data_IF_759014907457
#
_entry.id   IF_759014907457
#
_cell.length_a   1.000
_cell.length_b   1.000
_cell.length_c   1.000
_cell.angle_alpha   90.00
_cell.angle_beta   90.00
_cell.angle_gamma   90.00
#
_symmetry.space_group_name_H-M   'P 1'
#
loop_
_entity.id
_entity.type
_entity.pdbx_description
1 polymer ?
#
# COMPACT_ATOMS: atom_id res chain seq x y z
N UNK A 1 -33.19 10.06 25.31
CA UNK A 1 -32.48 8.94 24.51
C UNK A 1 -31.74 10.23 23.46
N UNK A 2 -30.57 9.83 23.08
CA UNK A 2 -30.36 10.50 22.00
C UNK A 2 -30.65 10.11 20.49
N UNK A 3 -30.53 10.88 19.43
CA UNK A 3 -30.71 10.56 17.96
C UNK A 3 -29.76 9.24 17.70
N UNK A 4 -29.08 9.66 17.75
CA UNK A 4 -27.81 8.42 18.01
C UNK A 4 -28.14 6.76 17.77
N UNK A 5 -29.35 6.80 19.71
CA UNK A 5 -29.51 5.48 19.91
C UNK A 5 -31.08 4.27 19.16
N UNK A 6 -31.24 5.96 17.70
CA UNK A 6 -31.96 5.21 16.92
C UNK A 6 -31.85 4.72 15.20
N UNK A 7 -30.45 4.96 15.62
CA UNK A 7 -29.79 4.34 14.12
C UNK A 7 -29.17 3.35 14.12
N UNK A 8 -29.84 2.20 13.04
CA UNK A 8 -28.65 1.40 13.12
C UNK A 8 -27.29 1.40 12.79
N UNK A 9 -26.79 0.36 12.81
CA UNK A 9 -24.93 0.16 12.88
C UNK A 9 -24.90 0.22 11.05
N UNK A 10 -23.51 1.03 11.21
CA UNK A 10 -23.08 0.83 9.55
C UNK A 10 -23.07 -0.21 8.83
N UNK A 11 -23.86 -0.27 7.60
CA UNK A 11 -23.67 -1.84 6.80
C UNK A 11 -22.57 -1.79 6.02
N UNK A 12 -21.62 -2.96 6.90
CA UNK A 12 -20.38 -3.46 6.53
C UNK A 12 -20.46 -3.73 4.74
N UNK A 13 -21.41 -3.84 4.27
CA UNK A 13 -21.58 -3.78 2.98
C UNK A 13 -20.93 -2.35 1.91
N UNK A 14 -21.10 -1.37 2.79
CA UNK A 14 -20.63 -0.28 1.60
C UNK A 14 -19.07 -0.44 1.60
N UNK A 15 -18.46 -1.02 2.70
CA UNK A 15 -17.22 -1.41 2.28
C UNK A 15 -16.73 -2.23 1.51
N UNK A 16 -17.78 -2.86 0.91
CA UNK A 16 -17.40 -3.71 -0.44
C UNK A 16 -17.22 -2.49 -1.61
N UNK A 17 -17.26 -1.41 -1.58
CA UNK A 17 -17.06 -0.82 -2.45
C UNK A 17 -15.43 -0.16 -2.57
N UNK A 18 -14.64 -0.59 -1.92
CA UNK A 18 -13.11 -0.33 -1.42
C UNK A 18 -12.60 -1.30 -2.59
N UNK A 19 -13.01 -2.43 -2.81
CA UNK A 19 -12.84 -3.81 -3.64
C UNK A 19 -12.64 -3.49 -5.22
N UNK A 20 -13.16 -2.54 -5.63
CA UNK A 20 -13.58 -1.94 -7.06
C UNK A 20 -12.30 -1.14 -7.60
N UNK A 21 -11.51 -0.91 -6.85
CA UNK A 21 -10.32 -0.37 -7.41
C UNK A 21 -9.06 -1.20 -7.53
N UNK A 22 -8.78 -2.43 -6.70
CA UNK A 22 -7.90 -3.57 -7.13
C UNK A 22 -8.36 -4.62 -8.27
N UNK A 23 -9.96 -4.91 -7.96
CA UNK A 23 -10.63 -5.49 -9.68
C UNK A 23 -10.45 -4.82 -10.59
N UNK A 24 -10.47 -3.68 -10.62
CA UNK A 24 -10.67 -2.59 -12.02
C UNK A 24 -9.12 -2.70 -12.17
N UNK A 25 -7.81 -2.70 -10.96
CA UNK A 25 -6.50 -3.06 -11.59
C UNK A 25 -5.91 -4.44 -12.21
N UNK A 26 -7.03 -5.35 -11.94
CA UNK A 26 -6.66 -6.67 -12.24
C UNK A 26 -7.21 -6.88 -13.71
N UNK A 27 -8.16 -6.23 -14.09
CA UNK A 27 -8.59 -6.11 -14.86
C UNK A 27 -8.11 -5.62 -16.30
N UNK A 28 -7.78 -3.95 -15.70
CA UNK A 28 -6.85 -3.30 -16.31
C UNK A 28 -5.32 -4.31 -16.78
N UNK A 29 -5.00 -4.40 -15.59
CA UNK A 29 -3.47 -5.62 -16.28
C UNK A 29 -3.55 -6.21 -17.04
N UNK A 30 -4.76 -7.56 -17.24
CA UNK A 30 -5.18 -8.67 -17.81
C UNK A 30 -5.47 -8.46 -19.21
N UNK A 31 -6.32 -6.94 -19.34
CA UNK A 31 -6.79 -6.84 -20.71
C UNK A 31 -5.59 -5.63 -21.46
N UNK A 32 -4.96 -5.17 -20.44
CA UNK A 32 -3.76 -4.39 -20.90
C UNK A 32 -2.59 -4.94 -22.24
N UNK A 33 -2.31 -6.37 -21.31
CA UNK A 33 -1.79 -7.24 -22.39
C UNK A 33 -2.15 -7.19 -24.18
N UNK A 34 -3.54 -7.10 -24.24
CA UNK A 34 -4.08 -7.13 -25.68
C UNK A 34 -4.08 -5.87 -26.10
N UNK A 35 -4.55 -4.86 -25.47
CA UNK A 35 -4.73 -3.49 -25.43
C UNK A 35 -4.27 -2.69 -24.44
N UNK A 36 -2.77 -2.00 -24.78
CA UNK A 36 -2.26 -1.54 -23.06
C UNK A 36 -3.04 -0.15 -22.90
N UNK A 37 -3.96 0.75 -23.31
CA UNK A 37 -4.79 1.36 -22.58
C UNK A 37 -5.45 1.12 -21.37
N UNK A 38 -5.92 -0.17 -21.48
CA UNK A 38 -6.91 -0.63 -20.52
C UNK A 38 -5.90 -1.06 -19.35
N UNK A 39 -4.23 -0.81 -19.21
CA UNK A 39 -3.74 -0.46 -17.64
C UNK A 39 -4.20 1.03 -17.18
N UNK A 40 -4.55 2.04 -18.15
CA UNK A 40 -4.75 2.97 -17.29
C UNK A 40 -6.19 2.89 -16.43
N UNK A 41 -7.03 2.10 -16.14
CA UNK A 41 -8.55 1.87 -15.55
C UNK A 41 -8.24 1.99 -13.93
N UNK A 42 -7.14 1.34 -13.12
CA UNK A 42 -7.02 1.81 -11.91
C UNK A 42 -6.72 3.62 -12.23
N UNK A 43 -5.90 4.56 -12.88
CA UNK A 43 -5.78 5.72 -12.69
C UNK A 43 -6.83 6.34 -13.32
N UNK A 44 -8.40 5.93 -13.96
CA UNK A 44 -8.99 6.40 -14.35
C UNK A 44 -10.01 6.34 -13.14
N UNK A 45 -10.04 5.11 -12.81
CA UNK A 45 -10.72 4.87 -11.27
C UNK A 45 -11.08 6.02 -10.39
N UNK A 46 -9.35 6.26 -9.90
CA UNK A 46 -8.61 6.85 -8.90
C UNK A 46 -9.57 8.11 -8.94
N UNK A 47 -8.31 8.65 -9.77
CA UNK A 47 -8.46 9.84 -10.12
C UNK A 47 -9.71 10.79 -10.71
N UNK A 48 -10.44 10.43 -11.70
CA UNK A 48 -11.48 10.68 -12.05
C UNK A 48 -12.86 10.02 -11.48
N UNK A 49 -12.89 9.00 -11.92
CA UNK A 49 -14.42 8.08 -11.43
C UNK A 49 -14.37 8.53 -9.45
N UNK A 50 -13.72 8.20 -8.47
CA UNK A 50 -13.50 8.16 -7.53
C UNK A 50 -13.78 9.59 -7.37
N UNK A 51 -13.45 10.37 -6.95
CA UNK A 51 -13.61 12.31 -6.90
C UNK A 51 -15.12 12.58 -7.37
N UNK A 52 -15.22 12.39 -8.71
CA UNK A 52 -16.69 12.65 -9.24
C UNK A 52 -17.71 11.85 -8.22
N UNK A 53 -17.24 10.26 -7.92
CA UNK A 53 -18.70 9.74 -7.08
C UNK A 53 -18.61 11.06 -5.91
N UNK A 54 -17.37 10.88 -4.94
CA UNK A 54 -17.78 11.55 -3.71
C UNK A 54 -18.23 12.51 -3.62
N UNK A 55 -17.76 13.92 -4.62
CA UNK A 55 -18.68 15.14 -5.09
C UNK A 55 -20.39 14.35 -5.10
N UNK A 56 -20.59 13.62 -5.94
CA UNK A 56 -22.70 13.45 -6.08
C UNK A 56 -23.01 12.49 -5.07
N UNK A 57 -22.02 11.24 -3.82
CA UNK A 57 -22.76 10.75 -3.55
C UNK A 57 -22.69 11.89 -1.63
N UNK A 58 -21.86 12.53 -1.89
CA UNK A 58 -21.67 13.29 -0.54
C UNK A 58 -21.26 11.90 0.66
N UNK A 59 -21.39 13.36 2.00
CA UNK A 59 -20.44 12.72 3.38
C UNK A 59 -21.86 12.43 4.05
N UNK A 60 -21.44 11.40 4.82
CA UNK A 60 -22.55 10.90 5.59
C UNK A 60 -22.10 11.48 7.26
N UNK A 61 -22.55 12.86 7.64
CA UNK A 61 -22.37 13.64 9.17
C UNK A 61 -22.92 13.04 10.23
N UNK A 62 -23.27 11.84 10.35
CA UNK A 62 -23.93 11.44 11.39
C UNK A 62 -23.32 10.27 11.98
N UNK A 63 -22.60 10.34 13.02
CA UNK A 63 -21.81 9.11 13.48
C UNK A 63 -22.84 7.65 13.80
N UNK A 64 -22.98 6.66 13.16
CA UNK A 64 -23.75 5.61 13.70
C UNK A 64 -22.70 4.69 14.78
N UNK A 65 -23.90 4.15 16.09
CA UNK A 65 -23.64 3.03 16.63
C UNK A 65 -22.75 1.97 16.24
N UNK A 66 -21.85 1.73 17.63
CA UNK A 66 -20.39 0.39 16.82
C UNK A 66 -21.74 -0.66 16.77
N UNK A 67 -20.79 -1.74 15.62
CA UNK A 67 -21.37 -3.17 15.60
C UNK A 67 -21.33 -4.02 16.87
N UNK A 68 -21.77 -4.72 16.92
CA UNK A 68 -21.74 -5.86 17.90
C UNK A 68 -20.33 -7.08 17.61
N UNK A 69 -20.17 -7.30 16.43
CA UNK A 69 -19.10 -7.98 15.74
C UNK A 69 -18.35 -6.47 14.58
N UNK A 70 -16.80 -7.07 14.91
CA UNK A 70 -15.90 -6.30 13.48
C UNK A 70 -15.77 -7.73 12.36
N UNK A 71 -16.14 -8.85 12.48
CA UNK A 71 -15.64 -10.05 11.93
C UNK A 71 -15.86 -9.73 10.67
N UNK A 72 -16.93 -9.22 10.16
CA UNK A 72 -16.69 -8.66 8.77
C UNK A 72 -16.28 -7.94 7.67
N UNK A 73 -15.67 -6.69 8.68
CA UNK A 73 -14.69 -5.98 8.35
C UNK A 73 -13.16 -6.45 8.82
N UNK A 74 -12.99 -7.56 9.66
CA UNK A 74 -11.39 -8.21 9.29
C UNK A 74 -11.52 -9.21 8.16
N UNK A 75 -12.93 -9.67 7.58
CA UNK A 75 -12.74 -10.73 6.17
C UNK A 75 -12.66 -9.91 5.08
N UNK A 76 -13.12 -8.62 5.60
CA UNK A 76 -12.73 -7.88 4.05
C UNK A 76 -11.46 -7.02 4.25
N UNK A 77 -10.73 -7.13 5.17
CA UNK A 77 -9.28 -6.60 5.26
C UNK A 77 -8.49 -8.25 4.82
N UNK A 78 -8.70 -9.02 5.07
CA UNK A 78 -8.14 -10.68 4.47
C UNK A 78 -8.51 -10.38 2.63
N UNK A 79 -9.69 -10.28 2.42
CA UNK A 79 -10.23 -9.74 0.91
C UNK A 79 -9.16 -9.02 0.43
N UNK A 80 -9.27 -7.53 1.29
CA UNK A 80 -8.03 -7.03 0.60
C UNK A 80 -6.69 -7.37 0.30
N UNK A 81 -6.06 -7.63 1.41
CA UNK A 81 -4.97 -8.60 1.36
C UNK A 81 -4.50 -9.60 0.15
N UNK A 82 -5.53 -10.33 -0.17
CA UNK A 82 -4.93 -11.31 -1.12
C UNK A 82 -5.44 -10.78 -2.12
N UNK A 83 -6.21 -9.96 -2.85
CA UNK A 83 -6.49 -8.96 -3.80
C UNK A 83 -5.19 -8.38 -4.43
N UNK A 84 -4.77 -7.62 -3.44
CA UNK A 84 -3.22 -6.99 -3.43
C UNK A 84 -1.94 -8.11 -3.87
N UNK A 85 -2.24 -9.20 -3.68
CA UNK A 85 -1.65 -10.28 -4.23
C UNK A 85 -1.68 -10.44 -5.29
N UNK A 86 -2.60 -10.96 -5.85
CA UNK A 86 -3.50 -10.69 -7.34
C UNK A 86 -3.17 -9.61 -8.13
N UNK A 87 -3.45 -8.54 -8.05
CA UNK A 87 -2.64 -7.42 -8.03
C UNK A 87 -1.52 -7.36 -8.59
N UNK A 88 -0.86 -7.50 -7.66
CA UNK A 88 0.85 -7.81 -8.12
C UNK A 88 0.95 -8.95 -9.29
N UNK A 89 0.24 -10.29 -9.28
CA UNK A 89 0.43 -11.32 -10.08
C UNK A 89 0.14 -10.78 -11.54
N UNK A 90 -1.03 -9.98 -11.24
CA UNK A 90 -1.13 -9.20 -12.67
C UNK A 90 -0.61 -8.50 -13.49
N UNK A 91 0.10 -7.21 -12.45
CA UNK A 91 0.86 -6.47 -13.14
C UNK A 91 1.83 -7.29 -13.68
N UNK A 92 2.80 -7.59 -12.73
CA UNK A 92 3.68 -8.83 -13.26
C UNK A 92 3.38 -9.53 -14.39
N UNK A 93 2.67 -9.87 -15.30
CA UNK A 93 2.09 -10.49 -16.02
C UNK A 93 2.13 -9.70 -17.43
N UNK A 94 1.48 -8.26 -17.17
CA UNK A 94 1.43 -7.27 -17.69
C UNK A 94 2.52 -6.71 -17.76
N UNK A 95 3.57 -6.45 -17.17
CA UNK A 95 4.52 -6.02 -16.96
C UNK A 95 5.81 -7.01 -18.38
N UNK A 96 5.77 -8.31 -17.90
CA UNK A 96 6.21 -9.18 -18.77
C UNK A 96 6.10 -8.86 -20.47
N UNK A 97 4.78 -9.09 -20.53
CA UNK A 97 4.29 -8.81 -21.46
C UNK A 97 4.27 -7.82 -22.47
N UNK A 98 4.75 -6.56 -21.83
CA UNK A 98 4.56 -5.29 -22.34
C UNK A 98 5.88 -4.51 -22.47
N UNK A 99 7.21 -5.08 -21.35
CA UNK A 99 8.95 -4.42 -22.03
C UNK A 99 8.56 -3.15 -20.66
N UNK A 100 9.60 -2.65 -21.38
CA UNK A 100 9.95 -1.45 -21.02
C UNK A 100 9.03 0.05 -21.99
N UNK A 101 8.40 0.31 -21.63
CA UNK A 101 7.56 1.27 -22.56
C UNK A 101 6.52 2.25 -21.78
N UNK A 102 6.19 3.23 -22.34
CA UNK A 102 5.36 4.23 -21.39
C UNK A 102 4.11 3.63 -20.59
N UNK A 103 3.17 2.53 -20.86
CA UNK A 103 2.68 2.08 -20.43
C UNK A 103 2.75 1.00 -19.65
N UNK A 104 3.89 0.24 -19.61
CA UNK A 104 4.30 -0.28 -18.06
C UNK A 104 4.40 0.90 -16.52
N UNK A 105 4.42 1.73 -17.37
CA UNK A 105 4.31 3.30 -16.60
C UNK A 105 3.17 3.25 -16.21
N UNK A 106 2.08 3.48 -16.67
CA UNK A 106 0.63 3.91 -17.00
C UNK A 106 -0.09 2.44 -16.07
N UNK A 107 0.92 1.19 -16.00
CA UNK A 107 0.25 0.27 -15.30
C UNK A 107 1.24 0.34 -13.62
N UNK A 108 1.96 0.76 -13.57
CA UNK A 108 2.45 1.22 -12.58
C UNK A 108 1.89 2.03 -11.78
N UNK A 109 1.54 3.04 -11.96
CA UNK A 109 0.66 4.01 -11.73
C UNK A 109 -0.63 3.65 -10.73
N UNK A 110 -1.57 2.46 -11.90
CA UNK A 110 -2.55 2.05 -11.46
C UNK A 110 -2.72 1.26 -10.25
N UNK A 111 -1.28 0.22 -10.09
CA UNK A 111 -0.87 -0.67 -9.85
C UNK A 111 -0.44 0.17 -8.31
N UNK A 112 0.08 1.12 -8.52
CA UNK A 112 0.56 1.56 -7.21
C UNK A 112 -0.67 2.87 -6.49
N UNK A 113 -1.10 3.64 -7.31
CA UNK A 113 -2.55 4.21 -6.49
C UNK A 113 -3.26 3.14 -5.78
N UNK A 114 -4.19 2.04 -6.61
CA UNK A 114 -4.35 1.28 -5.72
C UNK A 114 -3.98 0.61 -4.56
N UNK A 115 -2.56 0.31 -4.63
CA UNK A 115 -1.89 -0.35 -3.47
C UNK A 115 -1.95 0.79 -2.24
N UNK A 116 -1.89 2.15 -2.69
CA UNK A 116 -2.24 2.87 -1.43
C UNK A 116 -3.57 2.63 -0.69
N UNK A 117 -4.53 3.25 -1.56
CA UNK A 117 -5.87 2.56 -0.84
C UNK A 117 -6.13 1.52 -0.49
N UNK A 118 -5.45 0.71 -0.68
CA UNK A 118 -6.13 -0.86 -0.44
C UNK A 118 -4.96 -1.91 0.65
N UNK A 119 -3.76 -1.89 -0.36
CA UNK A 119 -3.01 -2.64 -0.11
C UNK A 119 -2.26 -1.94 1.96
N UNK A 120 -1.85 -0.80 1.66
CA UNK A 120 -0.98 -0.53 2.70
C UNK A 120 -1.80 -0.08 3.97
N UNK A 121 -3.21 0.65 3.80
CA UNK A 121 -4.54 0.51 4.84
C UNK A 121 -4.75 -0.86 5.05
N UNK A 122 -5.04 -1.54 4.42
CA UNK A 122 -4.68 -2.64 4.69
C UNK A 122 -3.95 -3.64 5.74
N UNK A 123 -2.76 -3.01 5.32
CA UNK A 123 -1.61 -3.47 6.21
C UNK A 123 -1.39 -2.92 7.65
N UNK A 124 -1.50 -1.39 7.01
CA UNK A 124 -1.58 -0.70 8.33
C UNK A 124 -2.71 -1.40 9.81
N UNK A 125 -3.88 -1.43 8.74
CA UNK A 125 -4.93 -2.34 10.34
C UNK A 125 -4.53 -3.52 10.83
N UNK A 126 -3.74 -4.58 9.53
CA UNK A 126 -3.48 -6.06 10.15
C UNK A 126 -2.13 -5.53 10.94
N UNK A 127 -1.58 -4.52 10.57
CA UNK A 127 0.11 -4.53 11.50
C UNK A 127 -0.45 -4.36 12.99
N UNK A 128 -1.56 -3.74 13.54
CA UNK A 128 -1.71 -3.35 14.83
C UNK A 128 -2.43 -4.62 15.49
N UNK A 129 -2.51 -5.68 14.87
CA UNK A 129 -2.88 -7.27 15.16
C UNK A 129 -1.61 -7.95 15.99
N UNK A 130 -1.93 -8.86 17.28
CA UNK A 130 -0.67 -9.51 17.83
C UNK A 130 0.28 -9.70 17.02
N UNK A 131 1.76 -9.50 17.57
CA UNK A 131 2.22 -10.06 16.83
C UNK A 131 2.04 -11.60 16.66
N UNK A 132 2.91 -11.64 15.11
CA UNK A 132 3.09 -13.49 14.96
C UNK A 132 1.84 -13.81 14.66
N UNK A 133 0.58 -13.45 14.57
CA UNK A 133 -0.49 -14.34 13.96
C UNK A 133 -0.80 -13.72 12.63
N UNK A 134 -1.77 -14.91 12.06
CA UNK A 134 -1.96 -14.80 10.88
C UNK A 134 -1.54 -13.41 9.90
N UNK A 135 -2.43 -12.37 10.73
CA UNK A 135 -2.96 -11.38 10.20
C UNK A 135 -2.23 -9.98 10.24
N UNK A 136 -1.14 -10.40 11.35
CA UNK A 136 0.57 -9.64 11.54
C UNK A 136 1.44 -10.14 10.22
N UNK A 137 0.96 -11.52 10.00
CA UNK A 137 2.38 -11.77 9.14
C UNK A 137 1.69 -11.28 7.51
N UNK A 138 0.36 -10.97 6.93
CA UNK A 138 -0.19 -10.74 6.04
C UNK A 138 0.21 -9.34 5.87
N UNK A 139 0.13 -8.54 7.03
CA UNK A 139 0.55 -7.31 6.58
C UNK A 139 2.30 -6.96 6.31
N UNK A 140 2.93 -7.84 6.88
CA UNK A 140 4.43 -8.20 6.37
C UNK A 140 4.22 -8.37 4.92
N UNK A 141 3.82 -9.10 4.31
CA UNK A 141 3.67 -9.39 2.93
C UNK A 141 3.47 -8.25 2.49
N UNK A 142 2.19 -7.97 2.37
CA UNK A 142 1.42 -6.82 1.74
C UNK A 142 2.39 -5.18 1.62
N UNK A 143 3.41 -5.17 2.78
CA UNK A 143 4.24 -3.75 2.78
C UNK A 143 5.41 -4.39 2.10
N UNK A 144 5.49 -5.66 2.08
CA UNK A 144 6.90 -6.54 1.17
C UNK A 144 6.37 -6.28 -0.35
N UNK A 145 5.20 -6.48 -0.53
CA UNK A 145 5.01 -5.54 -1.95
C UNK A 145 4.62 -4.35 -2.23
N UNK A 146 4.86 -3.65 -1.75
CA UNK A 146 5.10 -2.26 -1.87
C UNK A 146 6.35 -1.39 -1.66
N UNK A 147 7.19 -2.20 -1.17
CA UNK A 147 8.72 -2.26 -1.11
C UNK A 147 8.98 -1.57 0.76
N UNK A 148 7.87 -1.28 1.66
CA UNK A 148 7.94 -0.38 2.83
C UNK A 148 7.75 -1.41 3.85
N UNK A 149 8.48 -2.37 4.47
CA UNK A 149 8.93 -3.09 5.42
C UNK A 149 8.58 -2.26 6.76
N UNK A 150 8.99 -1.56 7.04
CA UNK A 150 9.56 -0.60 8.05
C UNK A 150 8.54 0.19 8.82
N UNK A 151 7.52 0.44 8.14
CA UNK A 151 6.19 1.25 7.97
C UNK A 151 5.77 0.82 9.11
N UNK A 152 5.24 -0.77 9.57
CA UNK A 152 4.97 -0.42 10.61
C UNK A 152 5.44 -0.67 11.94
N UNK A 153 6.97 -1.05 12.08
CA UNK A 153 7.28 -0.48 13.25
C UNK A 153 7.92 1.19 13.65
N UNK A 154 8.12 1.66 12.39
CA UNK A 154 7.96 3.39 12.63
C UNK A 154 6.26 3.73 12.90
N UNK A 155 5.86 3.12 12.02
CA UNK A 155 4.32 3.88 12.14
C UNK A 155 3.62 3.72 13.56
N UNK A 156 3.78 2.03 14.64
CA UNK A 156 3.15 1.72 15.67
C UNK A 156 4.27 2.45 17.25
N UNK A 157 5.37 2.36 16.73
CA UNK A 157 6.09 2.79 17.70
C UNK A 157 6.22 4.13 18.29
N UNK A 158 6.78 4.82 16.86
CA UNK A 158 6.86 6.52 16.81
C UNK A 158 5.78 7.45 16.52
N UNK A 159 5.26 7.38 15.07
CA UNK A 159 4.23 8.28 14.82
C UNK A 159 3.03 8.05 15.47
N UNK A 160 2.91 7.29 16.31
CA UNK A 160 1.02 6.98 17.09
C UNK A 160 1.84 7.43 18.40
N UNK A 161 2.98 7.68 19.31
CA UNK A 161 3.15 8.57 20.00
C UNK A 161 3.53 9.95 20.09
N UNK A 162 3.89 10.27 18.73
CA UNK A 162 4.41 11.59 18.89
C UNK A 162 4.49 12.24 17.66
N UNK A 163 2.64 12.02 16.82
CA UNK A 163 2.18 12.64 15.94
C UNK A 163 2.03 14.41 15.98
N UNK A 164 1.87 14.80 15.32
CA UNK A 164 1.81 16.81 15.33
C UNK A 164 2.98 17.00 15.65
N UNK A 165 4.38 16.69 16.15
CA UNK A 165 5.68 17.11 16.85
C UNK A 165 6.89 16.97 15.91
N UNK A 166 7.67 17.75 16.21
CA UNK A 166 8.86 17.67 15.77
C UNK A 166 9.88 15.88 15.21
N UNK A 167 8.87 15.54 16.39
CA UNK A 167 9.70 14.05 16.64
C UNK A 167 9.42 13.16 15.68
N UNK A 168 8.35 13.48 15.08
CA UNK A 168 7.66 12.40 13.87
C UNK A 168 7.92 12.56 12.50
N UNK A 169 8.73 11.96 12.03
CA UNK A 169 8.99 12.02 10.55
C UNK A 169 7.60 12.25 9.60
N UNK A 170 6.83 11.37 9.77
CA UNK A 170 5.58 11.37 9.28
C UNK A 170 4.23 12.63 9.65
N UNK A 171 5.08 13.59 10.56
CA UNK A 171 3.92 14.90 10.49
C UNK A 171 4.62 15.99 10.02
N UNK A 172 3.85 17.10 8.89
CA UNK A 172 4.59 18.03 8.26
C UNK A 172 4.44 19.19 8.69
N UNK A 173 5.23 19.46 9.40
CA UNK A 173 5.19 21.23 9.35
C UNK A 173 4.60 22.06 8.53
N UNK A 174 3.95 23.24 10.06
CA UNK A 174 3.15 24.16 9.13
C UNK A 174 3.48 25.29 8.02
N UNK A 175 2.70 25.21 6.51
CA UNK A 175 3.56 26.01 5.37
C UNK A 175 4.80 24.92 4.89
N UNK A 176 4.44 23.50 5.08
CA UNK A 176 5.81 22.74 4.32
C UNK A 176 5.33 22.12 2.94
N UNK A 177 5.97 22.42 1.98
CA UNK A 177 5.20 21.90 0.41
C UNK A 177 6.03 20.23 0.60
N UNK A 178 4.72 20.11 -0.11
CA UNK A 178 4.62 18.20 -0.38
C UNK A 178 6.01 17.49 -0.64
N UNK A 179 6.52 18.48 -1.72
CA UNK A 179 8.30 17.94 -2.15
C UNK A 179 8.50 17.90 -1.53
N UNK A 180 8.95 18.75 -0.24
CA UNK A 180 9.98 18.67 0.92
C UNK A 180 9.73 17.65 1.50
N UNK A 181 8.41 17.32 2.73
CA UNK A 181 7.30 16.42 3.40
C UNK A 181 7.88 15.76 2.67
N UNK A 182 8.05 15.10 1.37
CA UNK A 182 8.26 13.43 0.64
C UNK A 182 9.86 13.03 1.07
N UNK A 183 11.00 14.06 0.87
CA UNK A 183 11.81 14.01 0.30
C UNK A 183 12.76 14.00 2.30
N UNK A 184 11.92 14.73 2.93
CA UNK A 184 12.48 14.75 4.21
C UNK A 184 11.34 13.21 5.30
N UNK A 185 10.41 12.78 5.07
CA UNK A 185 9.23 11.92 5.76
C UNK A 185 9.84 10.39 5.46
N UNK A 186 10.20 10.01 4.22
CA UNK A 186 10.70 8.50 3.38
C UNK A 186 11.44 8.20 4.18
N UNK A 187 12.79 8.83 3.96
CA UNK A 187 14.26 8.83 4.91
C UNK A 187 14.23 8.71 6.60
N UNK A 188 13.23 9.56 6.90
CA UNK A 188 13.16 9.96 8.49
C UNK A 188 12.52 8.64 8.98
N UNK A 189 11.48 8.28 8.16
CA UNK A 189 11.17 6.94 8.70
C UNK A 189 11.49 5.98 9.17
N UNK A 190 12.31 5.54 7.81
CA UNK A 190 13.21 4.35 8.05
C UNK A 190 14.01 4.87 8.92
N UNK A 191 14.83 5.62 8.81
CA UNK A 191 15.97 6.00 10.46
C UNK A 191 15.56 6.17 11.89
N UNK A 192 13.92 6.21 11.68
CA UNK A 192 13.28 6.50 13.11
C UNK A 192 12.80 4.83 13.31
N UNK A 193 12.27 3.58 12.10
CA UNK A 193 12.65 2.21 12.50
C UNK A 193 13.75 1.73 13.17
N UNK A 194 14.89 2.24 12.42
CA UNK A 194 16.11 2.00 12.70
C UNK A 194 16.66 1.84 14.13
N UNK A 195 16.51 3.33 14.59
CA UNK A 195 16.77 3.73 16.13
C UNK A 195 15.94 2.94 16.79
N UNK A 196 14.40 2.71 17.22
CA UNK A 196 13.73 2.26 17.67
C UNK A 196 14.44 0.63 17.87
N UNK A 197 14.83 -0.18 16.87
CA UNK A 197 15.09 -1.19 16.73
C UNK A 197 16.64 -1.17 17.74
N UNK A 198 17.45 -0.28 17.17
CA UNK A 198 18.94 -0.29 18.28
C UNK A 198 18.38 -0.01 19.67
N UNK A 199 17.52 0.97 20.21
CA UNK A 199 16.94 1.00 21.76
C UNK A 199 16.97 -0.30 22.40
N UNK A 200 16.58 -0.96 21.50
CA UNK A 200 15.87 -2.49 21.59
C UNK A 200 17.03 -3.49 21.92
N UNK A 201 18.22 -3.23 22.03
CA UNK A 201 19.85 -3.89 21.75
C UNK A 201 19.87 -4.73 20.49
N UNK A 202 18.81 -4.20 19.25
CA UNK A 202 19.12 -4.71 17.89
C UNK A 202 20.05 -3.95 17.01
N UNK A 203 21.09 -4.45 17.15
CA UNK A 203 21.81 -3.38 16.58
C UNK A 203 22.40 -4.34 14.81
N UNK A 204 23.39 -3.55 14.09
CA UNK A 204 23.84 -3.78 12.56
C UNK A 204 23.18 -4.58 11.93
N UNK A 205 23.22 -6.13 11.15
CA UNK A 205 22.65 -6.82 10.56
C UNK A 205 21.39 -7.62 11.54
N UNK A 206 21.60 -7.27 12.89
CA UNK A 206 20.70 -7.96 13.54
C UNK A 206 19.64 -6.78 13.69
N UNK A 207 19.17 -5.77 13.17
CA UNK A 207 18.02 -4.63 13.19
C UNK A 207 16.92 -5.08 12.22
N UNK A 208 15.82 -6.10 12.32
CA UNK A 208 14.85 -6.15 11.21
C UNK A 208 14.63 -5.33 10.16
N UNK A 209 14.60 -3.87 10.56
CA UNK A 209 14.84 -3.11 9.51
C UNK A 209 15.81 -2.68 8.52
N UNK A 210 17.27 -3.39 9.24
CA UNK A 210 17.82 -2.98 7.65
C UNK A 210 18.05 -4.54 7.15
N UNK A 211 17.53 -5.52 7.85
CA UNK A 211 17.49 -6.80 7.27
C UNK A 211 16.26 -6.95 6.28
N UNK A 212 15.29 -6.17 6.50
CA UNK A 212 13.55 -5.92 5.35
C UNK A 212 14.34 -5.06 4.55
N UNK A 213 15.15 -4.28 4.59
CA UNK A 213 15.49 -3.47 3.23
C UNK A 213 16.70 -4.11 2.47
N UNK A 214 17.35 -5.25 3.42
CA UNK A 214 18.22 -6.42 2.34
C UNK A 214 17.63 -7.16 1.44
N UNK A 215 16.52 -7.86 1.95
CA UNK A 215 15.39 -8.59 1.66
C UNK A 215 14.63 -7.72 0.52
N UNK A 216 14.46 -6.52 0.48
CA UNK A 216 13.91 -6.15 -0.62
C UNK A 216 14.91 -5.80 -1.60
N UNK A 217 16.51 -5.30 -1.56
CA UNK A 217 16.90 -5.10 -2.70
C UNK A 217 17.38 -6.71 -3.30
N UNK A 218 17.80 -7.83 -2.14
CA UNK A 218 18.14 -8.94 -2.85
C UNK A 218 17.34 -9.33 -4.01
N UNK A 219 15.65 -9.19 -3.57
CA UNK A 219 14.51 -9.47 -4.14
C UNK A 219 14.36 -8.74 -5.72
N UNK A 220 14.83 -7.53 -5.36
CA UNK A 220 14.65 -6.69 -6.47
C UNK A 220 15.75 -6.80 -7.62
N UNK A 221 16.90 -6.96 -7.38
CA UNK A 221 18.05 -7.46 -8.21
C UNK A 221 17.97 -8.81 -8.56
N UNK A 222 17.62 -10.03 -7.97
CA UNK A 222 16.99 -11.18 -8.01
C UNK A 222 16.24 -11.20 -8.98
N UNK A 223 15.04 -10.65 -8.90
CA UNK A 223 14.20 -10.52 -10.43
C UNK A 223 14.31 -9.95 -11.46
N UNK A 224 15.73 -9.01 -11.36
CA UNK A 224 16.07 -8.10 -12.73
C UNK A 224 17.08 -9.07 -13.54
N UNK A 225 17.87 -9.87 -12.29
CA UNK A 225 19.12 -10.66 -13.10
C UNK A 225 19.09 -12.27 -13.40
N UNK A 226 18.37 -12.47 -12.38
CA UNK A 226 18.43 -14.53 -12.38
C UNK A 226 17.13 -14.72 -13.39
N UNK A 227 16.87 -14.35 -14.24
CA UNK A 227 15.78 -14.72 -14.62
C UNK A 227 16.40 -15.04 -16.43
N UNK A 228 17.01 -13.72 -16.73
CA UNK A 228 17.92 -13.41 -17.88
C UNK A 228 19.17 -14.45 -18.25
N UNK A 229 19.47 -14.49 -16.76
CA UNK A 229 21.14 -15.23 -16.65
C UNK A 229 20.75 -16.73 -16.87
N UNK A 230 19.73 -17.26 -16.34
CA UNK A 230 19.17 -18.58 -16.78
C UNK A 230 18.50 -18.43 -17.88
N UNK A 231 18.53 -17.44 -18.53
CA UNK A 231 17.75 -17.63 -20.29
C UNK A 231 15.86 -18.30 -20.08
N UNK A 232 15.52 -17.34 -19.27
CA UNK A 232 14.14 -17.76 -18.94
C UNK A 232 13.14 -16.51 -19.89
N UNK A 233 13.74 -15.22 -18.92
CA UNK A 233 13.25 -14.16 -19.79
C UNK A 233 13.78 -12.72 -19.09
N UNK A 234 13.47 -11.51 -19.67
CA UNK A 234 13.77 -10.29 -19.05
C UNK A 234 13.78 -9.77 -17.80
N UNK A 235 13.89 -9.70 -16.51
CA UNK A 235 13.21 -9.50 -15.56
C UNK A 235 13.10 -7.96 -15.01
N UNK A 236 13.91 -7.19 -15.79
CA UNK A 236 14.16 -5.71 -15.72
C UNK A 236 12.74 -5.14 -15.49
N UNK A 237 12.19 -5.06 -16.44
CA UNK A 237 10.60 -4.46 -16.84
C UNK A 237 10.12 -4.67 -15.74
N UNK A 238 9.45 -6.10 -15.12
CA UNK A 238 9.06 -6.21 -13.55
C UNK A 238 9.25 -5.67 -12.33
N UNK A 239 10.62 -5.33 -12.74
CA UNK A 239 11.79 -5.04 -11.81
C UNK A 239 11.33 -3.25 -11.37
N UNK A 240 11.49 -2.86 -12.61
CA UNK A 240 11.13 -1.07 -12.95
C UNK A 240 9.60 -0.83 -12.63
N UNK A 241 8.69 -1.81 -13.11
CA UNK A 241 7.45 -1.48 -12.78
C UNK A 241 7.23 -1.89 -11.39
N UNK A 242 7.83 -2.38 -10.38
CA UNK A 242 7.59 -2.92 -8.98
C UNK A 242 8.28 -1.75 -8.71
N UNK A 243 9.33 -0.89 -8.53
CA UNK A 243 10.09 -0.15 -8.26
C UNK A 243 9.05 1.15 -8.57
N UNK A 244 8.45 1.47 -9.67
CA UNK A 244 7.73 2.69 -9.98
C UNK A 244 6.44 2.32 -9.26
N UNK A 245 5.67 1.40 -9.33
CA UNK A 245 4.18 1.04 -8.62
C UNK A 245 4.37 1.29 -6.86
N UNK A 246 5.73 1.08 -5.99
CA UNK A 246 5.94 1.35 -4.74
C UNK A 246 6.21 2.99 -4.48
N UNK A 247 7.26 3.34 -5.43
CA UNK A 247 7.48 4.42 -5.17
C UNK A 247 6.05 5.30 -5.37
N UNK A 248 4.96 5.37 -6.24
CA UNK A 248 3.62 5.60 -6.08
C UNK A 248 2.54 5.42 -4.91
N UNK A 249 2.76 4.29 -4.56
CA UNK A 249 1.98 3.70 -3.49
C UNK A 249 2.47 4.45 -2.12
N UNK A 250 3.42 4.31 -2.13
CA UNK A 250 4.34 5.46 -0.99
C UNK A 250 3.88 6.97 -0.78
N UNK A 251 4.33 7.61 -2.27
CA UNK A 251 4.21 9.27 -2.18
C UNK A 251 2.80 8.97 -1.96
N UNK A 252 1.59 8.38 -2.28
CA UNK A 252 0.20 8.24 -2.45
C UNK A 252 -0.38 8.23 -0.94
N UNK A 253 0.81 7.37 -0.25
CA UNK A 253 0.54 7.84 1.73
C UNK A 253 0.10 8.81 2.01
N UNK A 254 1.51 8.86 1.90
CA UNK A 254 2.78 10.26 2.51
C UNK A 254 1.66 11.46 2.42
N UNK A 255 0.89 11.51 1.54
CA UNK A 255 -0.06 12.79 0.89
C UNK A 255 -1.12 13.05 1.96
#
# INVERSE_FOLDING_TARGET
MSEQAKLDPEPWAYHLLGLISPLLVISGNLLGVYEPIYAAMGVIFIWVVGPVLDVLLGETKVPRPPRDSGTPFEVLLWVHGILQLVVMGTFFWFAFNTGLNIWLVVGALSTGLSAAASAIVTAHELGHTRPRSPSWWLSRVLLFSVNYLHFTTEHNYNHHRWVATDKDPASATKDESLWHFWIKTIPGQFKSSVEIHNSKGKTGFNNPSYRGLALQIVTLLSLAFIPGYLGYFDGIPLTVGWIISSAISILTLEY
#
